data_IF_640742526757
#
_entry.id   IF_640742526757
#
_cell.length_a   1.000
_cell.length_b   1.000
_cell.length_c   1.000
_cell.angle_alpha   90.00
_cell.angle_beta   90.00
_cell.angle_gamma   90.00
#
_symmetry.space_group_name_H-M   'P 1'
#
loop_
_entity.id
_entity.type
_entity.pdbx_description
1 polymer ?
#
# COMPACT_ATOMS: atom_id res chain seq x y z
N UNK A 1 -11.61 -4.61 47.48
CA UNK A 1 -10.88 -3.58 48.40
C UNK A 1 -9.70 -3.26 47.22
N UNK A 2 -9.62 -2.45 46.04
CA UNK A 2 -8.79 -2.52 45.44
C UNK A 2 -9.04 -1.71 43.87
N UNK A 3 -9.75 -0.64 43.98
CA UNK A 3 -9.77 1.04 43.04
C UNK A 3 -9.42 1.92 42.73
N UNK A 4 -8.27 2.37 43.99
CA UNK A 4 -8.18 3.62 43.98
C UNK A 4 -6.70 3.84 43.69
N UNK A 5 -5.94 3.21 43.21
CA UNK A 5 -4.23 3.00 42.75
C UNK A 5 -4.42 3.70 41.84
N UNK A 6 -5.11 3.18 40.79
CA UNK A 6 -5.13 3.36 39.28
C UNK A 6 -5.35 4.89 38.95
N UNK A 7 -6.58 5.35 39.85
CA UNK A 7 -7.20 6.72 39.23
C UNK A 7 -5.85 8.10 39.97
N UNK A 8 -4.66 8.12 40.62
CA UNK A 8 -3.85 8.64 41.50
C UNK A 8 -2.71 8.86 40.31
N UNK A 9 -2.81 7.92 39.66
CA UNK A 9 -1.52 7.42 38.43
C UNK A 9 -1.69 9.05 37.79
N UNK A 10 -2.76 8.84 37.31
CA UNK A 10 -3.78 9.60 35.96
C UNK A 10 -3.71 10.97 35.87
N UNK A 11 -3.84 11.44 37.18
CA UNK A 11 -4.32 12.80 37.57
C UNK A 11 -2.89 13.61 38.20
N UNK A 12 -1.83 13.11 38.09
CA UNK A 12 -0.64 13.77 38.76
C UNK A 12 0.20 14.28 37.67
N UNK A 13 0.10 13.71 36.47
CA UNK A 13 1.25 13.48 34.98
C UNK A 13 0.49 14.90 34.68
N UNK A 14 -0.20 15.80 34.42
CA UNK A 14 -1.23 16.96 33.80
C UNK A 14 -0.65 18.40 34.05
N UNK A 15 -0.25 18.35 35.51
CA UNK A 15 0.43 19.61 36.02
C UNK A 15 1.59 19.48 36.60
N UNK A 16 2.56 20.23 35.55
CA UNK A 16 3.95 20.78 35.68
C UNK A 16 4.73 21.32 34.99
N UNK A 17 5.32 22.46 34.79
CA UNK A 17 6.47 22.36 33.78
C UNK A 17 5.40 22.97 32.30
N UNK A 18 5.01 24.22 32.66
CA UNK A 18 5.37 25.50 31.81
C UNK A 18 6.44 26.36 32.14
N UNK A 19 6.98 26.61 30.91
CA UNK A 19 8.02 27.59 31.61
C UNK A 19 9.74 27.48 32.13
N UNK A 20 10.44 27.60 31.42
CA UNK A 20 11.76 28.25 31.11
C UNK A 20 12.49 28.24 30.24
N UNK A 21 12.50 29.58 29.76
CA UNK A 21 13.42 29.59 28.21
C UNK A 21 14.73 29.80 28.90
N UNK A 22 16.01 29.40 28.22
CA UNK A 22 16.86 30.06 27.44
C UNK A 22 17.36 30.11 26.60
N UNK A 23 17.74 30.87 25.86
CA UNK A 23 18.26 31.62 24.53
C UNK A 23 19.45 30.68 24.00
N UNK A 24 19.40 29.65 22.85
CA UNK A 24 20.66 29.54 22.45
C UNK A 24 20.21 30.05 20.53
N UNK A 25 21.05 30.68 20.49
CA UNK A 25 21.23 31.58 19.42
C UNK A 25 22.47 30.88 18.90
N UNK A 26 22.19 29.56 18.00
CA UNK A 26 23.30 29.02 17.32
C UNK A 26 23.16 29.41 15.92
N UNK A 27 23.93 30.07 15.45
CA UNK A 27 24.35 30.88 13.76
C UNK A 27 24.67 29.35 13.03
N UNK A 28 23.24 29.54 13.03
CA UNK A 28 23.29 28.08 11.55
C UNK A 28 23.60 29.23 10.48
N UNK A 29 24.66 29.09 9.77
CA UNK A 29 24.55 29.46 8.10
C UNK A 29 23.54 29.18 7.65
N UNK A 30 22.78 30.13 6.99
CA UNK A 30 21.78 29.34 5.85
C UNK A 30 22.69 28.65 4.69
N UNK A 31 22.04 27.63 4.76
CA UNK A 31 22.21 26.64 3.45
C UNK A 31 21.48 27.26 2.67
N UNK A 32 21.65 27.36 1.61
CA UNK A 32 20.66 28.09 0.15
C UNK A 32 19.23 27.21 0.41
N UNK A 33 18.57 28.31 -0.11
CA UNK A 33 17.20 27.59 0.50
C UNK A 33 16.71 26.45 -0.76
N UNK A 34 16.92 25.10 0.42
CA UNK A 34 15.59 23.63 -0.36
C UNK A 34 14.51 24.47 -0.98
N UNK A 35 14.07 24.84 -2.16
CA UNK A 35 12.97 25.25 -2.59
C UNK A 35 12.01 24.25 -2.40
N UNK A 36 11.27 24.57 -1.54
CA UNK A 36 9.45 23.83 -1.46
C UNK A 36 9.42 23.04 -2.70
N UNK A 37 9.60 21.91 -2.73
CA UNK A 37 9.03 20.72 -4.00
C UNK A 37 7.61 21.26 -3.82
N UNK A 38 7.22 20.97 -4.65
CA UNK A 38 5.87 21.00 -5.30
C UNK A 38 4.90 19.61 -4.73
N UNK A 39 4.34 19.52 -3.96
CA UNK A 39 3.63 18.08 -3.71
C UNK A 39 3.11 17.77 -4.73
N UNK A 40 3.12 16.18 -4.71
CA UNK A 40 2.35 15.63 -6.01
C UNK A 40 1.32 15.36 -6.27
N UNK A 41 0.43 15.48 -7.10
CA UNK A 41 -0.83 15.64 -7.82
C UNK A 41 -1.74 14.50 -7.13
N UNK A 42 -2.97 14.69 -6.88
CA UNK A 42 -3.72 13.30 -6.53
C UNK A 42 -3.73 11.98 -7.30
N UNK A 43 -3.55 12.49 -8.56
CA UNK A 43 -3.20 11.21 -9.91
C UNK A 43 -1.90 10.62 -9.63
N UNK A 44 -1.28 11.73 -9.43
CA UNK A 44 0.58 10.81 -9.36
C UNK A 44 0.35 9.75 -8.01
N UNK A 45 -0.58 10.32 -6.98
CA UNK A 45 -0.40 9.64 -5.36
C UNK A 45 -0.90 8.52 -5.65
N UNK A 46 -2.01 8.32 -6.67
CA UNK A 46 -3.00 7.20 -6.81
C UNK A 46 -2.38 6.30 -7.92
N UNK A 47 -1.66 7.05 -8.82
CA UNK A 47 -0.67 5.84 -9.37
C UNK A 47 0.65 5.09 -8.80
N UNK A 48 0.97 5.84 -7.75
CA UNK A 48 2.58 5.40 -7.19
C UNK A 48 1.84 4.58 -6.17
N UNK A 49 0.39 4.15 -4.90
CA UNK A 49 -0.21 3.64 -4.51
C UNK A 49 -0.42 2.31 -5.40
N UNK A 50 -1.36 2.28 -6.87
CA UNK A 50 -1.72 1.18 -7.69
C UNK A 50 -0.34 0.69 -8.10
N UNK A 51 0.90 0.78 -8.54
CA UNK A 51 2.13 0.53 -8.71
C UNK A 51 2.65 -0.43 -7.28
N UNK A 52 2.58 0.56 -6.05
CA UNK A 52 3.03 -0.06 -4.92
C UNK A 52 2.33 -1.59 -4.95
N UNK A 53 0.69 -1.63 -5.24
CA UNK A 53 0.14 -2.74 -4.85
C UNK A 53 0.64 -3.34 -5.93
N UNK A 54 0.59 -3.54 -7.05
CA UNK A 54 0.98 -4.36 -7.75
C UNK A 54 1.93 -5.25 -7.87
N UNK A 55 3.42 -4.66 -7.14
CA UNK A 55 4.23 -4.82 -6.85
C UNK A 55 3.88 -6.26 -5.65
N UNK A 56 3.03 -5.85 -4.55
CA UNK A 56 3.15 -6.66 -3.33
C UNK A 56 2.73 -7.70 -4.16
N UNK A 57 1.46 -8.02 -4.82
CA UNK A 57 0.55 -8.95 -5.78
C UNK A 57 1.43 -9.70 -6.51
N UNK A 58 2.51 -9.26 -7.33
CA UNK A 58 3.53 -10.34 -8.20
C UNK A 58 4.70 -11.11 -7.05
N UNK A 59 4.62 -10.37 -5.97
CA UNK A 59 5.75 -10.61 -4.64
C UNK A 59 4.68 -11.82 -3.73
N UNK A 60 3.60 -11.66 -3.72
CA UNK A 60 2.62 -12.82 -3.50
C UNK A 60 2.30 -13.45 -4.26
N UNK A 61 2.08 -13.65 -5.49
CA UNK A 61 2.28 -14.64 -6.72
C UNK A 61 3.36 -15.12 -6.60
N UNK A 62 4.58 -14.86 -6.50
CA UNK A 62 5.71 -15.68 -6.19
C UNK A 62 6.03 -16.44 -5.20
N UNK A 63 5.38 -15.84 -3.90
CA UNK A 63 5.34 -16.93 -2.84
C UNK A 63 4.50 -17.70 -2.92
N UNK A 64 3.22 -17.47 -3.52
CA UNK A 64 2.09 -18.70 -3.96
C UNK A 64 3.04 -19.49 -4.63
N UNK A 65 3.80 -19.27 -5.80
CA UNK A 65 4.42 -20.86 -6.18
C UNK A 65 5.00 -22.15 -4.99
N UNK A 66 5.91 -21.25 -4.33
CA UNK A 66 6.12 -22.41 -3.40
C UNK A 66 5.08 -23.00 -2.28
N UNK A 67 4.14 -21.86 -2.11
CA UNK A 67 2.69 -22.43 -1.04
C UNK A 67 1.99 -23.34 -1.67
N UNK A 68 1.35 -23.30 -2.52
CA UNK A 68 0.69 -23.77 -3.08
C UNK A 68 0.74 -23.69 -4.57
N UNK A 69 1.34 -24.48 -5.27
CA UNK A 69 1.96 -24.76 -6.96
C UNK A 69 0.59 -24.74 -7.87
N UNK A 70 -0.22 -25.17 -7.13
CA UNK A 70 -1.49 -25.44 -8.05
C UNK A 70 -2.72 -24.20 -8.23
N UNK A 71 -2.55 -23.58 -6.97
CA UNK A 71 -3.28 -22.42 -6.92
C UNK A 71 -2.35 -21.25 -7.77
N UNK A 72 -0.99 -21.41 -7.48
CA UNK A 72 0.43 -20.39 -8.60
C UNK A 72 -0.40 -20.37 -10.30
N UNK A 73 -0.64 -21.58 -10.40
CA UNK A 73 -0.76 -21.69 -11.71
C UNK A 73 -1.94 -20.85 -12.43
N UNK A 74 -2.98 -21.50 -11.48
CA UNK A 74 -4.22 -20.34 -11.94
C UNK A 74 -4.12 -18.69 -12.19
N UNK A 75 -3.36 -18.89 -10.42
CA UNK A 75 -3.39 -17.31 -10.44
C UNK A 75 -2.14 -16.29 -11.74
N UNK A 76 -1.36 -17.21 -12.10
CA UNK A 76 -0.05 -16.86 -12.89
C UNK A 76 -0.95 -16.56 -14.52
N UNK A 77 -2.12 -17.69 -14.86
CA UNK A 77 -2.23 -17.31 -15.66
C UNK A 77 -3.60 -16.31 -15.81
N UNK A 78 -4.23 -16.15 -15.09
CA UNK A 78 -4.99 -15.00 -14.79
C UNK A 78 -4.10 -13.62 -14.38
N UNK A 79 -2.95 -13.45 -14.20
CA UNK A 79 -2.09 -12.38 -14.32
C UNK A 79 -1.63 -12.14 -15.21
N UNK A 80 -0.95 -13.02 -16.35
CA UNK A 80 -0.71 -12.60 -17.28
C UNK A 80 -1.57 -12.42 -18.65
N UNK A 81 -2.70 -13.00 -18.59
CA UNK A 81 -3.79 -12.61 -19.36
C UNK A 81 -4.25 -11.37 -18.94
N UNK A 82 -4.32 -10.98 -17.76
CA UNK A 82 -4.89 -9.58 -17.29
C UNK A 82 -4.04 -8.44 -17.86
N UNK A 83 -2.47 -8.98 -17.35
CA UNK A 83 -1.56 -7.80 -18.22
C UNK A 83 -1.23 -7.82 -19.36
N UNK A 84 -1.41 -8.75 -20.02
CA UNK A 84 -1.38 -8.64 -21.75
C UNK A 84 -2.65 -8.05 -22.29
N UNK A 85 -3.85 -8.08 -21.48
CA UNK A 85 -5.33 -7.04 -22.05
C UNK A 85 -4.74 -5.62 -22.13
N UNK A 86 -4.04 -5.55 -20.32
CA UNK A 86 -3.74 -4.08 -19.61
C UNK A 86 -3.06 -3.70 -20.80
N UNK A 87 -1.92 -4.15 -21.66
CA UNK A 87 -0.82 -3.55 -22.34
C UNK A 87 -1.36 -3.23 -23.66
N UNK A 88 -1.99 -4.15 -24.14
CA UNK A 88 -2.51 -4.04 -25.59
C UNK A 88 -3.65 -2.70 -25.54
N UNK A 89 -4.69 -2.60 -24.72
CA UNK A 89 -5.57 -1.39 -24.29
C UNK A 89 -4.65 -0.26 -23.92
N UNK A 90 -3.21 -0.11 -23.45
CA UNK A 90 -3.15 1.21 -23.49
C UNK A 90 -1.91 1.29 -24.45
N UNK A 91 -1.60 0.81 -25.66
CA UNK A 91 -1.72 0.62 -27.38
C UNK A 91 -2.72 0.87 -27.68
N UNK A 92 -3.77 1.23 -27.55
CA UNK A 92 -5.09 2.02 -28.01
C UNK A 92 -5.99 3.00 -27.86
N UNK A 93 -4.98 3.63 -26.44
CA UNK A 93 -5.55 4.10 -25.34
C UNK A 93 -5.37 5.63 -25.92
N UNK A 94 -4.80 6.16 -26.77
CA UNK A 94 -4.46 7.58 -26.81
C UNK A 94 -4.97 7.62 -28.73
N UNK A 95 -6.05 6.62 -28.66
CA UNK A 95 -6.70 6.56 -30.46
C UNK A 95 -8.39 6.69 -29.73
N UNK A 96 -8.59 6.45 -28.21
CA UNK A 96 -10.27 6.84 -28.06
C UNK A 96 -10.43 8.19 -27.50
N UNK A 97 -11.73 8.71 -27.41
CA UNK A 97 -11.52 9.51 -26.55
C UNK A 97 -11.65 9.23 -25.25
N UNK A 98 -11.81 10.41 -24.07
CA UNK A 98 -11.64 10.50 -22.99
C UNK A 98 -12.49 9.96 -22.05
N UNK A 99 -13.94 10.20 -22.27
CA UNK A 99 -14.85 9.22 -21.61
C UNK A 99 -14.43 7.49 -21.72
N UNK A 100 -14.28 7.06 -23.11
CA UNK A 100 -13.99 5.73 -23.10
C UNK A 100 -12.26 5.38 -22.52
N UNK A 101 -11.70 6.57 -22.19
CA UNK A 101 -9.91 6.40 -21.18
C UNK A 101 -10.30 5.89 -20.32
N UNK A 102 -11.30 6.95 -19.28
CA UNK A 102 -11.60 7.16 -18.02
C UNK A 102 -12.53 5.64 -18.24
N UNK A 103 -13.25 4.81 -18.24
CA UNK A 103 -14.32 3.92 -18.22
C UNK A 103 -13.22 2.54 -18.16
N UNK A 104 -12.28 2.36 -19.55
CA UNK A 104 -11.76 1.50 -19.80
C UNK A 104 -10.78 1.35 -18.41
N UNK A 105 -9.92 2.67 -18.13
CA UNK A 105 -8.86 2.73 -17.34
C UNK A 105 -9.57 2.18 -15.78
N UNK A 106 -10.99 2.63 -15.60
CA UNK A 106 -11.29 2.05 -14.59
C UNK A 106 -12.18 0.52 -14.39
N UNK A 107 -11.84 -0.02 -15.24
CA UNK A 107 -12.23 -1.45 -15.96
C UNK A 107 -11.09 -1.91 -15.22
N UNK A 108 -9.95 -1.81 -16.12
CA UNK A 108 -8.52 -2.38 -15.88
C UNK A 108 -8.11 -2.10 -14.58
N UNK A 109 -8.06 -0.96 -14.03
CA UNK A 109 -7.46 -0.63 -12.45
C UNK A 109 -8.44 -1.74 -11.31
N UNK A 110 -10.01 -1.58 -11.76
CA UNK A 110 -10.39 -2.63 -10.51
C UNK A 110 -10.11 -4.49 -10.92
N UNK A 111 -10.16 -4.61 -12.23
CA UNK A 111 -9.83 -5.86 -12.59
C UNK A 111 -8.18 -6.62 -11.78
N UNK A 112 -7.43 -5.53 -12.14
CA UNK A 112 -6.19 -5.72 -11.05
C UNK A 112 -6.40 -6.05 -9.86
N UNK A 113 -7.04 -4.94 -9.48
CA UNK A 113 -7.74 -5.27 -7.86
C UNK A 113 -8.08 -6.26 -7.16
N UNK A 114 -8.88 -6.46 -8.08
CA UNK A 114 -10.07 -7.84 -7.96
C UNK A 114 -8.45 -9.42 -7.65
N UNK A 115 -7.87 -9.30 -8.84
CA UNK A 115 -7.10 -10.53 -8.68
C UNK A 115 -5.82 -10.76 -8.37
N UNK A 116 -5.35 -9.03 -7.47
CA UNK A 116 -4.77 -9.00 -6.29
C UNK A 116 -5.15 -9.77 -5.24
N UNK A 117 -6.28 -9.13 -4.73
CA UNK A 117 -7.23 -9.90 -3.92
C UNK A 117 -7.10 -10.97 -3.76
N UNK A 118 -7.85 -11.77 -4.69
CA UNK A 118 -7.68 -13.28 -4.63
C UNK A 118 -6.25 -14.06 -4.57
N UNK A 119 -5.17 -13.16 -4.81
CA UNK A 119 -4.20 -14.07 -4.84
C UNK A 119 -3.52 -14.13 -3.58
N UNK A 120 -3.71 -12.60 -3.05
CA UNK A 120 -3.12 -12.43 -1.31
C UNK A 120 -4.02 -13.11 -0.89
N UNK A 121 -5.38 -13.57 -1.33
CA UNK A 121 -6.14 -14.80 -0.27
C UNK A 121 -5.71 -15.99 -0.46
N UNK A 122 -5.23 -16.40 -1.67
CA UNK A 122 -4.45 -17.63 -1.91
C UNK A 122 -3.38 -17.91 -1.13
N UNK A 123 -2.70 -16.92 -0.90
CA UNK A 123 -1.39 -16.98 0.16
C UNK A 123 -1.69 -17.16 1.03
N UNK A 124 -2.65 -16.29 1.71
CA UNK A 124 -2.69 -16.30 3.26
C UNK A 124 -3.46 -17.82 3.25
N UNK A 125 -4.73 -18.31 3.02
CA UNK A 125 -5.03 -19.90 2.60
C UNK A 125 -4.20 -21.22 2.90
N UNK A 126 -3.25 -21.13 1.95
CA UNK A 126 -2.10 -21.61 1.88
C UNK A 126 -1.07 -21.55 3.08
N UNK A 127 -1.11 -20.38 3.28
CA UNK A 127 -0.36 -20.49 4.53
C UNK A 127 -0.92 -20.67 6.17
N UNK A 128 -1.90 -20.93 6.19
CA UNK A 128 -2.95 -21.13 7.46
C UNK A 128 -2.74 -22.99 7.38
N UNK A 129 -2.80 -23.37 5.97
CA UNK A 129 -2.70 -24.88 6.14
C UNK A 129 -1.62 -25.35 6.42
N UNK A 130 -0.59 -24.66 6.15
CA UNK A 130 1.08 -25.26 5.97
C UNK A 130 1.08 -24.99 8.09
N UNK A 131 0.71 -23.95 8.60
CA UNK A 131 0.53 -23.40 10.01
C UNK A 131 -0.11 -24.97 10.77
N UNK A 132 -1.34 -25.20 10.47
CA UNK A 132 -1.95 -26.36 10.94
C UNK A 132 -1.22 -27.72 10.96
N UNK A 133 -0.41 -27.63 9.90
CA UNK A 133 0.24 -29.26 9.43
C UNK A 133 1.44 -29.32 10.28
N UNK A 134 2.00 -28.18 11.02
CA UNK A 134 2.83 -28.24 11.89
C UNK A 134 2.89 -29.21 13.21
N UNK A 135 2.92 -30.54 13.94
CA UNK A 135 2.77 -31.21 14.47
C UNK A 135 3.60 -31.30 16.07
#
# INVERSE_FOLDING_TARGET
>A
MTDNSVRLAVRAGILMLALLGATACQNVKPKAADKPQPAPSVETQRQQREAKRLQQCQQELAALQKINPERYQDNQRAFDSLMSGASQYAGLRARVNDDTQETVDALYRYKVSRLCAEIEQSVLIGLAERGEQVK
#
